data_IF_723492146887
#
_entry.id   IF_723492146887
#
_cell.length_a   1.000
_cell.length_b   1.000
_cell.length_c   1.000
_cell.angle_alpha   90.00
_cell.angle_beta   90.00
_cell.angle_gamma   90.00
#
_symmetry.space_group_name_H-M   'P 1'
#
loop_
_entity.id
_entity.type
_entity.pdbx_description
1 polymer ?
#
# COMPACT_ATOMS: atom_id res chain seq x y z
N UNK A 1 -51.25 -15.75 -41.27
CA UNK A 1 -51.14 -15.68 -39.92
C UNK A 1 -49.54 -15.75 -39.89
N UNK A 2 -48.97 -16.92 -40.04
CA UNK A 2 -47.66 -16.75 -40.25
C UNK A 2 -46.25 -15.61 -39.93
N UNK A 3 -46.69 -14.13 -40.98
CA UNK A 3 -45.67 -13.23 -41.14
C UNK A 3 -46.45 -12.35 -39.95
N UNK A 4 -47.46 -12.42 -39.54
CA UNK A 4 -47.87 -11.79 -38.36
C UNK A 4 -47.03 -11.51 -36.68
N UNK A 5 -46.98 -13.30 -36.64
CA UNK A 5 -46.39 -13.93 -35.40
C UNK A 5 -44.79 -13.20 -35.79
N UNK A 6 -44.68 -13.25 -36.78
CA UNK A 6 -42.76 -12.70 -36.71
C UNK A 6 -42.75 -11.53 -36.32
N UNK A 7 -43.51 -10.54 -36.81
CA UNK A 7 -43.67 -9.04 -36.56
C UNK A 7 -44.05 -8.96 -35.40
N UNK A 8 -44.41 -9.53 -34.82
CA UNK A 8 -44.80 -9.58 -33.19
C UNK A 8 -43.33 -9.86 -31.73
N UNK A 9 -43.10 -10.94 -32.54
CA UNK A 9 -41.49 -11.48 -31.63
C UNK A 9 -40.65 -10.25 -32.12
N UNK A 10 -40.36 -9.45 -33.39
CA UNK A 10 -39.48 -8.37 -33.59
C UNK A 10 -39.65 -7.48 -32.74
N UNK A 11 -40.65 -6.74 -32.12
CA UNK A 11 -41.02 -5.78 -31.06
C UNK A 11 -40.51 -5.84 -30.11
N UNK A 12 -40.73 -7.40 -29.09
CA UNK A 12 -41.08 -7.48 -27.75
C UNK A 12 -39.25 -7.47 -28.08
N UNK A 13 -38.43 -7.76 -28.71
CA UNK A 13 -36.87 -7.80 -28.39
C UNK A 13 -36.74 -6.67 -28.82
N UNK A 14 -37.24 -5.87 -28.79
CA UNK A 14 -36.44 -4.26 -28.75
C UNK A 14 -36.82 -3.81 -27.33
N UNK A 15 -37.62 -4.11 -26.90
CA UNK A 15 -38.08 -3.55 -25.22
C UNK A 15 -37.23 -4.44 -24.19
N UNK A 16 -36.58 -5.59 -24.69
CA UNK A 16 -35.58 -6.26 -22.93
C UNK A 16 -34.31 -5.64 -23.08
N UNK A 17 -33.47 -4.62 -23.34
CA UNK A 17 -32.52 -3.92 -23.08
C UNK A 17 -32.39 -2.52 -22.46
N UNK A 18 -33.19 -2.08 -21.64
CA UNK A 18 -32.99 -0.77 -20.72
C UNK A 18 -33.10 -1.20 -19.41
N UNK A 19 -32.21 -2.43 -18.83
CA UNK A 19 -31.27 -2.76 -17.86
C UNK A 19 -30.21 -1.42 -17.50
N UNK A 20 -30.74 -0.33 -17.15
CA UNK A 20 -29.62 0.36 -16.49
C UNK A 20 -29.34 -0.33 -15.50
N UNK A 21 -27.93 -0.85 -15.17
CA UNK A 21 -27.26 -1.47 -14.62
C UNK A 21 -26.83 0.12 -13.84
N UNK A 22 -27.64 0.49 -12.64
CA UNK A 22 -26.81 1.77 -11.92
C UNK A 22 -25.73 0.92 -11.37
N UNK A 23 -24.62 1.29 -12.29
CA UNK A 23 -22.88 0.77 -11.55
C UNK A 23 -23.27 1.22 -10.31
N UNK A 24 -23.71 0.81 -9.47
CA UNK A 24 -23.06 0.74 -7.76
C UNK A 24 -21.72 0.94 -7.68
N UNK A 25 -21.17 2.40 -7.58
CA UNK A 25 -19.74 2.34 -7.47
C UNK A 25 -19.73 2.76 -5.80
N UNK A 26 -19.65 1.68 -5.53
CA UNK A 26 -19.26 1.14 -4.33
C UNK A 26 -17.95 2.04 -3.75
N UNK A 27 -18.23 3.47 -3.69
CA UNK A 27 -16.74 4.13 -3.01
C UNK A 27 -15.95 3.00 -1.84
N UNK A 28 -14.45 3.47 -2.59
CA UNK A 28 -13.87 2.12 -1.94
C UNK A 28 -13.45 2.78 0.00
N UNK A 29 -13.43 1.54 0.63
CA UNK A 29 -13.17 1.38 2.36
C UNK A 29 -11.91 2.23 2.27
N UNK A 30 -11.91 2.76 3.25
CA UNK A 30 -10.24 4.08 3.83
C UNK A 30 -9.74 2.84 4.81
N UNK A 31 -8.69 2.84 5.30
CA UNK A 31 -8.16 2.10 6.00
C UNK A 31 -7.79 2.45 7.04
N UNK A 32 -8.04 1.94 8.31
CA UNK A 32 -7.91 2.14 9.70
C UNK A 32 -6.49 1.47 10.20
N UNK A 33 -5.35 2.48 10.01
CA UNK A 33 -4.14 1.50 10.80
C UNK A 33 -4.23 1.48 12.16
N UNK A 34 -3.88 0.18 12.57
CA UNK A 34 -3.11 0.25 14.39
C UNK A 34 -2.25 0.00 13.89
N UNK A 35 -0.96 0.46 14.23
CA UNK A 35 0.09 -0.01 14.85
C UNK A 35 0.18 -0.37 16.41
N UNK A 36 0.82 -2.00 16.07
CA UNK A 36 0.52 -2.16 17.96
C UNK A 36 1.74 -3.06 18.23
N UNK A 37 1.67 -3.67 19.46
CA UNK A 37 2.80 -4.64 20.31
C UNK A 37 1.95 -5.78 20.74
N UNK A 38 2.67 -7.01 20.76
CA UNK A 38 2.04 -8.26 21.20
C UNK A 38 1.62 -7.94 22.68
N UNK A 39 0.84 -8.11 23.51
CA UNK A 39 0.41 -7.95 24.74
C UNK A 39 -0.15 -6.94 25.28
N UNK A 40 -0.67 -5.79 24.00
CA UNK A 40 -0.31 -4.42 24.50
C UNK A 40 -2.20 -4.56 25.02
N UNK A 41 -2.70 -3.81 25.73
CA UNK A 41 -3.90 -4.10 26.48
C UNK A 41 -4.75 -2.85 25.96
N UNK A 42 -4.19 -1.56 25.40
CA UNK A 42 -4.49 -0.28 25.07
C UNK A 42 -4.76 -0.56 23.79
N UNK A 43 -4.11 -1.50 22.97
CA UNK A 43 -4.08 -2.02 21.69
C UNK A 43 -5.39 -2.75 21.11
N UNK A 44 -5.36 -3.49 22.32
CA UNK A 44 -6.42 -4.57 21.97
C UNK A 44 -8.15 -3.77 22.25
N UNK A 45 -8.19 -2.81 23.48
CA UNK A 45 -9.28 -2.00 23.41
C UNK A 45 -9.24 -1.20 22.27
N UNK A 46 -8.54 -0.86 21.19
CA UNK A 46 -8.69 0.20 20.21
C UNK A 46 -9.27 -0.47 19.08
N UNK A 47 -8.54 -1.81 19.11
CA UNK A 47 -8.96 -3.09 18.03
C UNK A 47 -10.45 -3.50 18.16
N UNK A 48 -11.20 -4.01 19.70
CA UNK A 48 -12.35 -3.82 20.39
C UNK A 48 -13.38 -3.01 19.82
N UNK A 49 -13.01 -1.43 20.26
CA UNK A 49 -13.91 -0.57 19.56
C UNK A 49 -14.14 -0.81 18.07
N UNK A 50 -13.21 -0.54 17.50
CA UNK A 50 -12.98 -0.77 15.99
C UNK A 50 -13.86 -1.78 15.56
N UNK A 51 -13.60 -3.08 16.02
CA UNK A 51 -14.71 -4.65 15.24
C UNK A 51 -16.05 -4.27 16.16
N UNK A 52 -16.29 -3.96 17.29
CA UNK A 52 -17.69 -3.41 17.84
C UNK A 52 -18.50 -2.13 16.69
N UNK A 53 -17.72 -1.53 16.46
CA UNK A 53 -18.32 -0.29 15.68
C UNK A 53 -18.53 -0.64 14.23
N UNK A 54 -17.73 -1.38 14.08
CA UNK A 54 -18.35 -1.99 11.95
C UNK A 54 -19.36 -2.70 11.97
N UNK A 55 -20.61 -2.67 12.75
CA UNK A 55 -21.81 -3.33 12.93
C UNK A 55 -22.49 -1.83 12.18
N UNK A 56 -22.25 -0.99 12.19
CA UNK A 56 -22.83 0.22 12.23
C UNK A 56 -22.17 1.06 10.84
N UNK A 57 -20.38 1.17 11.38
CA UNK A 57 -19.70 1.86 10.23
C UNK A 57 -18.85 0.94 9.58
N UNK A 58 -18.99 -0.14 9.47
CA UNK A 58 -17.96 -1.04 8.55
C UNK A 58 -18.30 -1.18 7.03
N UNK A 59 -19.13 -0.03 6.27
CA UNK A 59 -19.37 0.25 5.28
C UNK A 59 -18.29 1.40 4.68
N UNK A 60 -17.87 1.96 5.57
CA UNK A 60 -16.70 2.68 5.75
C UNK A 60 -15.71 2.75 5.35
N UNK A 61 -14.84 1.91 5.86
CA UNK A 61 -13.35 1.83 6.41
C UNK A 61 -13.75 0.10 6.39
N UNK A 62 -11.95 -0.23 6.49
CA UNK A 62 -11.60 -1.58 7.19
C UNK A 62 -10.55 -1.06 8.54
N UNK A 63 -10.13 -2.33 8.66
CA UNK A 63 -9.13 -2.12 9.91
C UNK A 63 -7.75 -3.32 9.35
N UNK A 64 -6.85 -2.66 9.73
CA UNK A 64 -5.46 -2.60 9.57
C UNK A 64 -4.59 -2.86 10.55
N UNK A 65 -4.06 -4.34 11.12
CA UNK A 65 -3.11 -4.06 11.85
C UNK A 65 -1.53 -4.32 11.67
N UNK A 66 -0.79 -3.65 12.38
CA UNK A 66 0.61 -3.84 12.28
C UNK A 66 1.02 -3.98 13.59
N UNK A 67 1.53 -4.93 13.82
CA UNK A 67 1.96 -5.20 14.95
C UNK A 67 3.90 -4.99 14.44
N UNK A 68 4.05 -3.50 15.20
CA UNK A 68 5.34 -3.04 14.79
C UNK A 68 6.50 -3.40 16.20
N UNK A 69 5.80 -4.49 17.03
CA UNK A 69 7.04 -4.86 18.70
C UNK A 69 6.41 -6.42 18.76
N UNK A 70 7.07 -7.11 18.90
CA UNK A 70 6.84 -8.06 19.67
C UNK A 70 6.85 -8.03 21.24
N UNK A 71 6.25 -9.28 22.15
CA UNK A 71 5.88 -9.06 23.57
C UNK A 71 7.45 -8.43 24.29
N UNK A 72 8.41 -8.52 23.63
CA UNK A 72 9.77 -8.31 24.58
C UNK A 72 10.57 -6.99 23.80
N UNK A 73 9.39 -6.26 23.16
CA UNK A 73 9.90 -4.97 22.69
C UNK A 73 10.94 -5.34 21.33
N UNK A 74 11.09 -6.30 20.44
CA UNK A 74 11.94 -6.25 19.51
C UNK A 74 10.96 -5.84 18.52
N UNK A 75 11.60 -4.65 17.66
CA UNK A 75 11.01 -4.41 16.30
C UNK A 75 10.79 -4.86 15.10
N UNK A 76 9.90 -4.91 14.84
CA UNK A 76 9.91 -5.13 13.03
C UNK A 76 10.47 -3.97 12.41
N UNK A 77 11.87 -4.22 11.71
CA UNK A 77 11.94 -2.74 11.27
C UNK A 77 11.22 -2.25 10.05
N UNK A 78 10.78 -3.32 9.19
CA UNK A 78 10.23 -3.15 7.88
C UNK A 78 8.76 -2.32 8.35
N UNK A 79 7.76 -2.79 9.23
CA UNK A 79 6.69 -1.89 9.58
C UNK A 79 7.41 -0.48 10.72
N UNK A 80 8.26 -0.37 11.49
CA UNK A 80 8.60 0.76 11.61
C UNK A 80 8.85 1.74 11.10
N UNK A 81 9.88 1.27 10.19
CA UNK A 81 9.81 2.65 8.74
C UNK A 81 8.66 2.62 8.41
N UNK A 82 7.81 2.30 8.03
CA UNK A 82 6.30 2.84 7.72
C UNK A 82 5.77 3.60 8.93
N UNK A 83 5.80 2.80 9.67
CA UNK A 83 5.11 3.66 11.09
C UNK A 83 5.62 5.23 10.80
N UNK A 84 7.48 5.54 11.03
CA UNK A 84 8.25 6.18 11.10
C UNK A 84 7.94 7.47 9.96
N UNK A 85 7.61 6.92 8.99
CA UNK A 85 7.52 7.36 8.24
C UNK A 85 6.00 8.60 7.76
N UNK A 86 5.17 7.50 8.21
CA UNK A 86 3.83 8.66 8.62
C UNK A 86 3.95 9.18 9.48
N UNK A 87 4.61 8.99 10.68
CA UNK A 87 4.84 10.40 11.84
C UNK A 87 5.48 11.48 11.22
N UNK A 88 6.82 11.63 10.31
CA UNK A 88 7.35 12.57 10.32
C UNK A 88 6.58 13.12 8.97
N UNK A 89 6.04 12.72 8.02
CA UNK A 89 4.85 13.25 7.07
C UNK A 89 3.89 14.07 7.86
N UNK A 90 3.52 13.58 9.21
CA UNK A 90 2.37 14.36 9.76
C UNK A 90 2.68 15.22 10.82
N UNK A 91 4.36 15.31 11.18
CA UNK A 91 4.84 15.95 12.11
C UNK A 91 4.31 15.34 13.54
N UNK A 92 4.16 14.06 13.76
CA UNK A 92 3.73 13.34 14.72
C UNK A 92 4.66 12.69 15.48
N UNK A 93 4.77 12.68 16.70
CA UNK A 93 5.72 12.63 17.72
C UNK A 93 5.56 11.10 18.33
N UNK A 94 5.76 9.80 17.83
CA UNK A 94 5.20 8.04 18.38
C UNK A 94 5.98 7.71 19.57
N UNK A 95 5.19 8.21 20.68
CA UNK A 95 5.82 7.67 22.08
C UNK A 95 5.66 6.20 22.20
N UNK A 96 4.96 5.49 21.66
CA UNK A 96 4.00 4.23 21.67
C UNK A 96 3.25 3.97 20.48
N UNK A 97 2.62 2.66 21.43
CA UNK A 97 1.48 2.08 20.70
C UNK A 97 0.13 1.81 21.42
N UNK A 98 -0.83 1.76 20.79
CA UNK A 98 -1.69 2.27 19.75
C UNK A 98 -1.42 2.76 18.94
N UNK A 99 -0.28 3.29 17.88
CA UNK A 99 -0.63 4.40 16.76
C UNK A 99 -1.88 4.02 15.81
N UNK A 100 -2.43 5.06 15.59
CA UNK A 100 -3.63 5.27 15.10
C UNK A 100 -3.93 5.90 14.27
N UNK A 101 -3.64 5.34 12.26
CA UNK A 101 -4.10 6.43 11.32
C UNK A 101 -4.71 5.97 10.59
N UNK A 102 -5.53 7.32 10.10
CA UNK A 102 -6.13 7.49 8.89
C UNK A 102 -6.06 8.41 7.86
N UNK A 103 -5.83 8.01 6.70
CA UNK A 103 -5.34 8.63 5.81
C UNK A 103 -3.97 9.51 6.16
N UNK A 104 -4.01 10.88 5.35
CA UNK A 104 -3.34 11.65 5.63
C UNK A 104 -3.52 12.74 6.87
N UNK A 105 -5.30 12.85 7.53
CA UNK A 105 -5.51 13.77 8.00
C UNK A 105 -5.95 13.63 9.51
N UNK A 106 -5.82 12.16 9.93
CA UNK A 106 -6.33 11.91 11.68
C UNK A 106 -5.30 11.06 11.74
N UNK A 107 -4.77 11.31 12.98
CA UNK A 107 -3.46 10.10 13.89
C UNK A 107 -4.10 10.02 15.15
N UNK A 108 -3.20 9.17 15.93
CA UNK A 108 -3.98 8.69 17.32
C UNK A 108 -3.15 8.34 18.00
N UNK A 109 -1.65 8.79 18.90
CA UNK A 109 -1.12 8.30 19.72
C UNK A 109 -1.50 7.89 21.47
N UNK A 110 -1.56 6.91 21.30
CA UNK A 110 -2.57 5.20 22.46
C UNK A 110 -4.34 5.99 22.37
N UNK A 111 -4.73 5.14 23.39
CA UNK A 111 -6.31 5.05 22.70
C UNK A 111 -6.78 5.01 24.34
N UNK A 112 -8.20 6.03 24.27
CA UNK A 112 -8.75 5.96 25.29
C UNK A 112 -10.44 5.66 24.49
N UNK A 113 -10.99 5.21 25.32
CA UNK A 113 -12.98 5.21 24.83
C UNK A 113 -13.52 6.94 24.34
N UNK A 114 -12.58 7.61 25.46
CA UNK A 114 -13.16 9.10 24.91
C UNK A 114 -12.38 9.97 23.45
N UNK A 115 -11.86 9.33 22.81
CA UNK A 115 -11.52 9.03 21.54
C UNK A 115 -12.17 8.37 20.17
N UNK A 116 -12.97 7.27 21.10
CA UNK A 116 -13.92 6.96 19.88
C UNK A 116 -15.06 7.74 19.03
N UNK A 117 -15.54 8.98 19.25
CA UNK A 117 -16.25 10.04 18.42
C UNK A 117 -14.79 10.44 17.24
N UNK A 118 -14.16 11.00 17.64
CA UNK A 118 -12.63 11.38 16.74
C UNK A 118 -12.38 10.52 16.01
N UNK A 119 -12.56 9.53 16.21
CA UNK A 119 -11.86 8.05 15.19
C UNK A 119 -13.42 7.95 14.19
N UNK A 120 -14.53 7.70 14.82
CA UNK A 120 -15.38 7.28 13.70
C UNK A 120 -15.60 8.91 12.87
N UNK A 121 -15.66 10.22 13.04
CA UNK A 121 -15.95 11.55 12.59
C UNK A 121 -14.45 11.54 11.65
N UNK A 122 -13.36 10.97 11.94
CA UNK A 122 -12.32 10.97 11.13
C UNK A 122 -12.49 9.78 9.95
N UNK A 123 -12.78 8.56 9.81
CA UNK A 123 -13.12 7.55 9.61
C UNK A 123 -14.49 7.86 8.15
N UNK A 124 -15.46 8.49 8.70
CA UNK A 124 -16.10 9.35 7.71
C UNK A 124 -15.83 10.30 7.10
N UNK A 125 -14.95 11.77 7.46
CA UNK A 125 -14.46 12.24 6.78
C UNK A 125 -13.23 11.77 5.54
N UNK A 126 -12.42 11.23 5.97
CA UNK A 126 -11.65 10.43 4.88
C UNK A 126 -12.37 9.38 3.50
N UNK A 127 -13.85 8.98 4.13
CA UNK A 127 -14.83 8.07 3.13
C UNK A 127 -15.18 8.88 2.31
N UNK A 128 -15.88 10.04 2.71
CA UNK A 128 -16.15 11.19 1.92
C UNK A 128 -14.91 12.42 1.16
N UNK A 129 -13.23 11.98 1.59
CA UNK A 129 -13.00 12.84 1.03
C UNK A 129 -12.09 12.94 -0.88
N UNK A 130 -12.60 13.41 -1.73
CA UNK A 130 -12.22 13.06 -2.65
C UNK A 130 -10.60 12.64 -3.57
N UNK A 131 -9.94 14.00 -2.37
CA UNK A 131 -8.42 13.72 -2.40
C UNK A 131 -7.80 13.08 -1.11
N UNK A 132 -8.33 11.98 -0.72
CA UNK A 132 -8.03 11.28 0.60
C UNK A 132 -6.83 10.80 -0.02
N UNK A 133 -5.48 10.56 1.46
CA UNK A 133 -4.50 10.16 0.63
C UNK A 133 -4.31 8.83 1.71
N UNK A 134 -3.80 8.21 1.67
CA UNK A 134 -2.92 6.93 2.28
C UNK A 134 -1.83 6.87 2.73
N UNK A 135 -1.59 7.77 3.69
CA UNK A 135 0.10 7.84 3.85
C UNK A 135 0.92 6.67 4.21
N UNK A 136 0.11 5.40 4.49
CA UNK A 136 0.61 3.95 4.96
C UNK A 136 0.96 3.48 3.51
N UNK A 137 0.26 3.90 2.74
CA UNK A 137 0.48 3.09 1.31
C UNK A 137 1.48 4.27 0.37
N UNK A 138 1.24 5.39 0.51
CA UNK A 138 2.47 5.62 0.20
C UNK A 138 4.06 4.94 1.02
N UNK A 139 3.84 5.43 2.32
CA UNK A 139 5.32 4.37 2.68
C UNK A 139 5.87 2.94 2.08
N UNK A 140 4.76 2.14 1.61
CA UNK A 140 4.92 1.22 1.01
C UNK A 140 5.71 0.98 0.22
N UNK A 141 5.21 2.02 -0.53
CA UNK A 141 5.65 2.20 -2.63
C UNK A 141 6.96 2.44 -2.35
N UNK A 142 7.08 3.74 -1.64
CA UNK A 142 8.76 4.39 -1.06
C UNK A 142 9.84 3.35 -0.81
N UNK A 143 9.02 2.08 -0.15
CA UNK A 143 9.90 1.43 0.31
C UNK A 143 10.67 0.19 -0.62
N UNK A 144 9.46 0.32 -1.37
CA UNK A 144 9.60 -1.08 -2.49
C UNK A 144 10.80 -0.39 -3.90
N UNK A 145 10.91 1.14 -4.06
CA UNK A 145 11.41 1.45 -4.64
C UNK A 145 12.81 1.37 -4.22
N UNK A 146 12.89 1.51 -2.74
CA UNK A 146 14.12 1.83 -2.25
C UNK A 146 15.11 0.73 -2.36
N UNK A 147 14.34 -0.41 -2.46
CA UNK A 147 14.70 -2.28 -2.75
C UNK A 147 15.35 -2.32 -3.46
N UNK A 148 14.05 -2.02 -4.95
CA UNK A 148 14.41 -2.35 -6.15
C UNK A 148 15.62 -1.42 -6.49
N UNK A 149 15.92 -0.36 -6.04
CA UNK A 149 17.20 0.32 -6.29
C UNK A 149 18.25 -0.06 -5.81
N UNK A 150 18.54 -0.75 -4.61
CA UNK A 150 19.85 -1.13 -4.22
C UNK A 150 19.92 -2.52 -4.90
N UNK A 151 18.62 -3.58 -5.15
CA UNK A 151 19.16 -4.59 -5.77
C UNK A 151 19.92 -4.15 -7.08
N UNK A 152 19.38 -3.53 -8.07
CA UNK A 152 19.69 -2.80 -9.25
C UNK A 152 20.91 -2.19 -8.86
N UNK A 153 21.80 -2.04 -8.19
CA UNK A 153 22.93 -1.48 -7.89
C UNK A 153 23.94 -2.03 -7.58
N UNK A 154 23.67 -3.47 -6.93
CA UNK A 154 24.08 -4.78 -6.94
C UNK A 154 24.43 -5.77 -8.38
N UNK A 155 23.32 -5.40 -9.12
CA UNK A 155 23.30 -5.63 -10.01
C UNK A 155 24.20 -5.47 -11.21
N UNK A 156 23.86 -3.81 -11.14
CA UNK A 156 25.07 -3.28 -12.21
C UNK A 156 26.80 -3.09 -11.67
N UNK A 157 26.89 -3.49 -10.63
CA UNK A 157 28.72 -3.29 -9.84
C UNK A 157 29.27 -4.69 -10.79
N UNK A 158 28.16 -6.06 -10.69
CA UNK A 158 28.58 -7.21 -10.98
C UNK A 158 28.97 -7.09 -12.54
N UNK A 159 28.19 -6.56 -13.55
CA UNK A 159 27.97 -6.35 -14.86
C UNK A 159 29.10 -5.28 -15.65
N UNK A 160 29.68 -4.37 -14.83
CA UNK A 160 30.30 -3.11 -15.17
C UNK A 160 31.73 -4.12 -14.81
N UNK A 161 31.79 -4.49 -14.15
CA UNK A 161 32.86 -5.16 -13.65
C UNK A 161 33.37 -6.26 -14.38
N UNK A 162 32.65 -6.96 -14.36
CA UNK A 162 32.83 -8.08 -15.78
C UNK A 162 33.34 -7.41 -17.57
N UNK A 163 32.09 -6.43 -17.78
CA UNK A 163 32.52 -5.76 -18.95
C UNK A 163 33.88 -5.26 -19.61
N UNK A 164 34.43 -4.27 -18.06
CA UNK A 164 35.64 -3.41 -18.15
C UNK A 164 36.47 -5.22 -17.93
N UNK A 165 36.56 -6.14 -17.50
CA UNK A 165 37.85 -7.14 -17.51
C UNK A 165 37.62 -7.66 -18.74
N UNK A 166 36.84 -8.07 -19.66
CA UNK A 166 36.39 -8.53 -20.48
C UNK A 166 37.31 -7.58 -21.86
N UNK A 167 36.92 -6.03 -21.77
CA UNK A 167 37.60 -5.30 -22.23
C UNK A 167 39.35 -5.38 -22.62
N UNK A 168 39.79 -5.01 -21.27
CA UNK A 168 41.10 -5.51 -20.62
C UNK A 168 41.61 -6.47 -21.59
N UNK A 169 41.46 -7.29 -20.95
CA UNK A 169 41.99 -8.53 -21.85
C UNK A 169 41.68 -8.83 -23.12
N UNK A 170 40.46 -8.41 -23.81
CA UNK A 170 40.46 -8.32 -24.85
C UNK A 170 41.49 -7.53 -25.72
N UNK A 171 41.84 -6.62 -25.57
CA UNK A 171 42.63 -5.27 -25.77
C UNK A 171 44.08 -5.69 -26.20
N UNK A 172 44.34 -6.49 -24.81
CA UNK A 172 45.69 -7.20 -24.35
C UNK A 172 45.82 -8.26 -25.99
N UNK A 173 44.83 -9.45 -25.89
CA UNK A 173 45.06 -10.41 -26.78
C UNK A 173 45.50 -9.86 -28.24
N UNK A 174 44.51 -8.87 -28.72
CA UNK A 174 44.21 -8.06 -29.84
C UNK A 174 45.54 -7.44 -29.66
N UNK A 175 46.19 -6.66 -28.96
CA UNK A 175 47.46 -6.10 -29.14
C UNK A 175 49.17 -7.28 -29.36
N UNK A 176 49.00 -7.74 -28.87
CA UNK A 176 49.81 -9.36 -29.23
C UNK A 176 49.79 -9.52 -29.93
N UNK A 177 48.22 -10.14 -31.22
CA UNK A 177 48.40 -10.72 -32.30
C UNK A 177 48.72 -9.66 -33.00
N UNK A 178 48.50 -8.05 -33.02
CA UNK A 178 49.49 -7.26 -33.77
C UNK A 178 50.59 -7.41 -34.04
N UNK A 179 51.01 -6.62 -32.76
CA UNK A 179 52.70 -7.06 -32.53
C UNK A 179 53.13 -8.13 -33.00
N UNK A 180 52.53 -9.31 -32.99
CA UNK A 180 53.33 -10.93 -33.71
C UNK A 180 53.37 -10.58 -35.12
N UNK A 181 52.46 -9.84 -36.26
CA UNK A 181 52.35 -9.50 -37.03
C UNK A 181 53.16 -8.70 -37.92
N UNK A 182 53.91 -7.78 -36.57
CA UNK A 182 54.47 -6.62 -37.75
C UNK A 182 55.81 -7.39 -37.58
N UNK A 183 56.18 -8.60 -36.91
CA UNK A 183 57.41 -8.77 -36.57
C UNK A 183 57.63 -10.17 -37.74
N UNK A 184 56.89 -10.55 -38.33
CA UNK A 184 57.13 -11.54 -39.52
C UNK A 184 57.25 -10.84 -41.09
#
# INVERSE_FOLDING_TARGET
MKKFLIGIICILSLFAFNVNAEEVTTKEKVNVYVFTKDGCPYCEKAKTFLESSKEKYGKYYEIVEYQVYDSSWNADEKLMNIMNYVADKRGDKVEGVPYIVIGDNFSLNGYTSEYNDSIISAIKEAYNDDDYKDLVVEAQNENHEAEDTKENEKSYDGLITAGILILVVGGIVAFICLARKKNK
#
